data_IF_670621629223
#
_entry.id   IF_670621629223
#
_cell.length_a   1.000
_cell.length_b   1.000
_cell.length_c   1.000
_cell.angle_alpha   90.00
_cell.angle_beta   90.00
_cell.angle_gamma   90.00
#
_symmetry.space_group_name_H-M   'P 1'
#
loop_
_entity.id
_entity.type
_entity.pdbx_description
1 polymer ?
#
# COMPACT_ATOMS: atom_id res chain seq x y z
N UNK A 1 15.82 12.75 -20.72
CA UNK A 1 16.57 12.86 -19.39
C UNK A 1 18.15 12.08 -19.67
N UNK A 2 19.22 12.85 -19.06
CA UNK A 2 20.40 11.95 -18.45
C UNK A 2 20.24 10.64 -18.00
N UNK A 3 20.59 9.23 -18.46
CA UNK A 3 20.83 8.30 -17.84
C UNK A 3 21.41 8.40 -16.35
N UNK A 4 21.79 9.51 -15.77
CA UNK A 4 22.28 9.41 -14.57
C UNK A 4 21.51 9.45 -13.34
N UNK A 5 20.48 9.74 -13.90
CA UNK A 5 18.99 10.15 -12.64
C UNK A 5 18.24 9.07 -12.57
N UNK A 6 18.28 7.74 -13.28
CA UNK A 6 17.26 6.72 -13.09
C UNK A 6 17.49 5.97 -12.22
N UNK A 7 16.77 5.24 -11.92
CA UNK A 7 16.74 4.36 -10.87
C UNK A 7 17.22 2.58 -11.12
N UNK A 8 18.36 2.65 -10.42
CA UNK A 8 19.19 1.30 -10.89
C UNK A 8 18.11 -0.04 -9.81
N UNK A 9 18.57 -0.99 -10.26
CA UNK A 9 17.79 -1.84 -9.58
C UNK A 9 17.52 -1.82 -8.00
N UNK A 10 18.44 -2.53 -6.89
CA UNK A 10 18.75 -1.60 -5.23
C UNK A 10 17.66 -0.44 -5.23
N UNK A 11 17.74 0.09 -6.04
CA UNK A 11 16.91 1.80 -5.97
C UNK A 11 15.08 1.40 -6.11
N UNK A 12 15.28 0.39 -7.43
CA UNK A 12 13.51 -0.19 -7.26
C UNK A 12 13.05 -0.86 -6.51
N UNK A 13 13.63 -1.73 -5.39
CA UNK A 13 13.81 -2.80 -4.51
C UNK A 13 13.48 -2.11 -3.12
N UNK A 14 14.01 -0.40 -3.48
CA UNK A 14 14.03 0.20 -1.66
C UNK A 14 12.90 1.04 -1.96
N UNK A 15 12.42 1.53 -3.27
CA UNK A 15 11.49 2.28 -3.59
C UNK A 15 10.22 1.19 -2.76
N UNK A 16 9.89 0.26 -3.48
CA UNK A 16 9.01 -0.75 -3.35
C UNK A 16 8.97 -1.52 -2.13
N UNK A 17 9.66 -1.46 -1.21
CA UNK A 17 10.03 -1.71 0.45
C UNK A 17 9.45 -0.42 1.40
N UNK A 18 9.72 0.75 0.72
CA UNK A 18 9.77 1.93 1.14
C UNK A 18 8.00 1.76 0.87
N UNK A 19 7.44 1.61 0.08
CA UNK A 19 5.80 1.56 -0.48
C UNK A 19 5.09 0.53 0.29
N UNK A 20 5.25 -0.38 0.91
CA UNK A 20 4.73 -1.64 1.51
C UNK A 20 5.17 -1.27 2.94
N UNK A 21 6.59 -1.13 3.68
CA UNK A 21 6.60 -1.06 5.09
C UNK A 21 6.18 -0.17 5.72
N UNK A 22 5.00 -0.11 6.47
CA UNK A 22 4.37 1.28 6.50
C UNK A 22 3.62 0.79 8.20
N UNK A 23 2.69 1.53 7.99
CA UNK A 23 1.94 1.52 9.59
C UNK A 23 1.71 -0.12 9.89
N UNK A 24 1.14 -0.89 8.85
CA UNK A 24 0.45 -1.87 8.66
C UNK A 24 1.21 -3.20 9.49
N UNK A 25 2.84 -3.43 9.37
CA UNK A 25 3.85 -4.36 10.18
C UNK A 25 3.67 -4.11 11.85
N UNK A 26 3.76 -2.07 12.32
CA UNK A 26 4.21 -1.52 13.22
C UNK A 26 2.56 -1.96 13.88
N UNK A 27 1.61 -1.57 13.49
CA UNK A 27 0.65 -1.51 14.61
C UNK A 27 -0.60 -2.58 14.67
N UNK A 28 -0.50 -3.56 13.35
CA UNK A 28 -1.12 -4.74 13.07
C UNK A 28 -0.99 -5.89 13.87
N UNK A 29 -0.07 -6.49 14.39
CA UNK A 29 0.39 -7.51 14.99
C UNK A 29 -0.53 -7.70 16.14
N UNK A 30 -0.95 -6.88 17.16
CA UNK A 30 -1.62 -6.97 17.70
C UNK A 30 -3.23 -7.26 17.60
N UNK A 31 -3.87 -6.67 16.55
CA UNK A 31 -5.15 -6.79 16.64
C UNK A 31 -5.04 -7.85 15.63
N UNK A 32 -4.23 -8.31 14.72
CA UNK A 32 -4.11 -10.05 14.48
C UNK A 32 -4.40 -11.06 15.24
N UNK A 33 -3.56 -10.99 16.35
CA UNK A 33 -2.92 -11.57 17.61
C UNK A 33 -4.42 -11.57 18.24
N UNK A 34 -4.99 -10.40 18.60
CA UNK A 34 -6.23 -10.38 18.90
C UNK A 34 -7.91 -11.03 18.64
N UNK A 35 -7.40 -11.73 17.43
CA UNK A 35 -8.25 -11.65 16.25
C UNK A 35 -9.04 -13.68 16.21
N UNK A 36 -6.96 -13.95 16.27
CA UNK A 36 -7.07 -15.51 15.85
C UNK A 36 -5.56 -15.84 16.58
N UNK A 37 -4.97 -15.35 17.88
CA UNK A 37 -3.79 -15.43 18.70
C UNK A 37 -3.06 -15.80 17.65
N UNK A 38 -1.96 -16.92 18.29
CA UNK A 38 -0.78 -17.39 17.80
C UNK A 38 -0.81 -17.43 15.97
N UNK A 39 -1.90 -18.25 15.69
CA UNK A 39 -2.27 -18.67 14.03
C UNK A 39 -2.19 -17.61 13.50
N UNK A 40 -2.44 -16.16 13.70
CA UNK A 40 -2.01 -15.05 13.31
C UNK A 40 -0.46 -15.08 12.50
N UNK A 41 0.08 -15.69 12.55
CA UNK A 41 1.50 -16.14 11.38
C UNK A 41 0.83 -17.10 10.69
N UNK A 42 0.09 -18.14 10.76
CA UNK A 42 -0.31 -18.83 9.28
C UNK A 42 -1.04 -17.90 8.44
N UNK A 43 -2.12 -16.49 9.07
CA UNK A 43 -2.61 -16.09 8.45
C UNK A 43 -1.52 -14.85 7.57
N UNK A 44 -0.94 -14.37 8.03
CA UNK A 44 0.69 -13.48 7.57
C UNK A 44 1.35 -14.31 6.32
N UNK A 45 1.77 -15.10 6.45
CA UNK A 45 1.85 -16.46 5.55
C UNK A 45 0.88 -16.65 4.25
N UNK A 46 -0.10 -17.01 4.56
CA UNK A 46 -1.58 -17.11 3.35
C UNK A 46 -1.67 -15.68 2.76
N UNK A 47 -1.63 -14.57 3.41
CA UNK A 47 -1.88 -13.05 2.98
C UNK A 47 -0.07 -12.91 1.94
N UNK A 48 1.02 -13.32 2.18
CA UNK A 48 2.14 -13.27 1.63
C UNK A 48 1.81 -13.86 0.49
N UNK A 49 1.76 -15.40 0.36
CA UNK A 49 1.22 -16.21 -0.97
C UNK A 49 0.55 -15.28 -1.79
N UNK A 50 -1.07 -14.81 -1.28
CA UNK A 50 -1.43 -14.21 -2.34
C UNK A 50 -1.44 -13.05 -2.35
N UNK A 51 -0.69 -12.42 -1.96
CA UNK A 51 0.19 -10.67 -2.38
C UNK A 51 1.34 -11.01 -3.38
N UNK A 52 2.00 -12.02 -2.98
CA UNK A 52 2.76 -12.88 -4.18
C UNK A 52 2.38 -13.58 -5.58
N UNK A 53 1.25 -13.95 -5.30
CA UNK A 53 0.63 -14.24 -6.58
C UNK A 53 0.08 -13.16 -7.53
N UNK A 54 -0.61 -12.08 -6.89
CA UNK A 54 -0.62 -11.22 -7.17
C UNK A 54 0.59 -9.94 -7.80
N UNK A 55 1.51 -10.10 -7.08
CA UNK A 55 2.48 -8.88 -7.49
C UNK A 55 3.49 -9.59 -8.64
N UNK A 56 3.54 -11.03 -8.66
CA UNK A 56 3.88 -11.86 -9.94
C UNK A 56 3.05 -11.87 -11.26
N UNK A 57 1.93 -11.32 -11.23
CA UNK A 57 0.73 -11.11 -11.87
C UNK A 57 0.87 -9.46 -12.67
N UNK A 58 1.75 -8.64 -11.46
CA UNK A 58 2.11 -7.19 -11.61
C UNK A 58 3.50 -7.22 -12.41
N UNK A 59 4.28 -8.27 -12.17
CA UNK A 59 5.22 -8.33 -12.96
C UNK A 59 5.77 -8.89 -14.10
N UNK A 60 4.48 -9.62 -14.58
CA UNK A 60 4.33 -9.95 -15.65
C UNK A 60 3.69 -9.10 -16.50
N UNK A 61 2.71 -8.25 -15.89
CA UNK A 61 2.34 -7.41 -17.25
C UNK A 61 3.19 -5.87 -16.99
N UNK A 62 4.00 -5.70 -16.31
CA UNK A 62 4.83 -4.79 -15.86
C UNK A 62 5.92 -5.09 -17.15
N UNK A 63 6.15 -6.33 -17.41
CA UNK A 63 7.31 -6.67 -18.29
C UNK A 63 7.08 -6.22 -19.96
N UNK A 64 5.79 -5.84 -20.20
CA UNK A 64 5.33 -5.94 -21.26
C UNK A 64 5.42 -3.92 -21.89
N UNK A 65 5.58 -3.08 -20.49
CA UNK A 65 5.35 -1.88 -20.93
C UNK A 65 6.70 -1.31 -19.91
N UNK A 66 6.73 0.44 -21.33
CA UNK A 66 7.65 0.82 -20.85
C UNK A 66 7.05 2.41 -20.07
N UNK A 67 6.06 2.26 -20.01
CA UNK A 67 5.36 4.02 -20.00
C UNK A 67 5.06 3.70 -17.92
N UNK A 68 5.12 5.34 -17.71
CA UNK A 68 4.49 5.20 -16.68
C UNK A 68 2.65 4.97 -16.58
N UNK A 69 2.22 4.56 -15.34
CA UNK A 69 0.68 3.78 -15.44
C UNK A 69 0.05 3.01 -14.75
N UNK A 70 0.87 1.65 -14.84
CA UNK A 70 0.88 0.37 -14.19
C UNK A 70 -0.68 0.14 -14.53
N UNK A 71 -1.39 -0.22 -13.29
CA UNK A 71 -2.55 -0.76 -13.69
C UNK A 71 -3.85 -0.36 -14.69
N UNK A 72 -3.61 0.74 -14.56
CA UNK A 72 -4.45 1.73 -15.95
C UNK A 72 -3.97 1.31 -16.75
N UNK A 73 -2.82 1.14 -17.18
CA UNK A 73 -2.64 0.98 -18.82
C UNK A 73 -2.67 -0.64 -18.66
N UNK A 74 -2.45 -1.24 -18.03
CA UNK A 74 -3.24 -2.60 -18.27
C UNK A 74 -4.58 -2.79 -18.02
N UNK A 75 -5.35 -2.21 -17.73
CA UNK A 75 -6.78 -2.41 -17.81
C UNK A 75 -6.66 -1.43 -19.24
N UNK A 76 -6.74 -1.02 -19.30
CA UNK A 76 -6.59 0.15 -21.30
C UNK A 76 -6.41 -1.00 -21.99
N UNK A 77 -5.17 -1.85 -22.26
CA UNK A 77 -5.36 -2.63 -23.21
C UNK A 77 -5.73 -3.65 -23.22
N UNK A 78 -5.85 -4.42 -22.07
CA UNK A 78 -6.79 -5.39 -21.94
C UNK A 78 -8.48 -5.71 -21.79
N UNK A 79 -8.91 -4.68 -21.23
CA UNK A 79 -10.18 -4.43 -20.69
C UNK A 79 -10.92 -3.61 -21.76
N UNK A 80 -10.85 -2.57 -21.88
CA UNK A 80 -11.04 -1.12 -22.55
C UNK A 80 -11.33 -0.32 -21.54
N UNK A 81 -11.52 0.93 -22.44
CA UNK A 81 -11.68 2.18 -21.90
C UNK A 81 -12.55 2.44 -20.51
N UNK A 82 -13.46 1.67 -20.59
CA UNK A 82 -14.65 1.69 -19.60
C UNK A 82 -13.19 1.28 -17.97
N UNK A 83 -13.24 0.22 -18.10
CA UNK A 83 -12.05 -0.18 -17.27
C UNK A 83 -10.33 0.35 -16.84
N UNK A 84 -10.30 1.21 -17.79
CA UNK A 84 -9.06 1.92 -17.79
C UNK A 84 -9.78 3.17 -16.97
N UNK A 85 -10.51 3.77 -16.94
CA UNK A 85 -11.24 4.96 -16.32
C UNK A 85 -11.44 4.59 -15.02
N UNK A 86 -11.99 3.32 -14.73
CA UNK A 86 -12.48 2.82 -13.13
C UNK A 86 -11.03 2.71 -12.39
N UNK A 87 -10.22 1.78 -13.33
CA UNK A 87 -9.01 1.66 -12.31
C UNK A 87 -7.90 2.98 -11.77
N UNK A 88 -7.76 4.14 -12.96
CA UNK A 88 -7.54 4.86 -12.87
C UNK A 88 -7.95 6.27 -11.84
N UNK A 89 -9.00 6.15 -11.97
CA UNK A 89 -9.73 7.38 -10.61
C UNK A 89 -9.74 6.68 -9.33
N UNK A 90 -10.45 5.38 -9.38
CA UNK A 90 -10.08 4.20 -8.10
C UNK A 90 -8.85 4.38 -7.46
N UNK A 91 -7.38 4.31 -8.16
CA UNK A 91 -6.43 4.28 -7.82
C UNK A 91 -6.26 5.75 -7.36
N UNK A 92 -6.77 6.90 -7.36
CA UNK A 92 -7.00 8.19 -6.63
C UNK A 92 -7.55 8.18 -5.35
N UNK A 93 -8.95 7.38 -5.55
CA UNK A 93 -9.50 7.28 -4.15
C UNK A 93 -8.86 6.41 -3.41
N UNK A 94 -8.35 4.87 -4.11
CA UNK A 94 -7.50 3.93 -3.07
C UNK A 94 -6.31 4.89 -2.36
N UNK A 95 -5.58 5.76 -2.71
CA UNK A 95 -4.27 6.73 -2.43
C UNK A 95 -5.08 7.79 -1.47
N UNK A 96 -5.86 8.34 -1.47
CA UNK A 96 -6.10 9.09 -0.48
C UNK A 96 -6.61 8.29 0.51
N UNK A 97 -7.55 7.33 0.48
CA UNK A 97 -7.97 6.27 1.87
C UNK A 97 -6.62 5.49 2.44
N UNK A 98 -5.60 5.53 1.62
CA UNK A 98 -4.10 5.34 2.28
C UNK A 98 -3.56 6.08 3.29
N UNK A 99 -3.72 7.31 2.31
CA UNK A 99 -2.79 8.31 3.41
C UNK A 99 -3.55 9.15 4.32
N UNK A 100 -5.00 8.83 4.51
CA UNK A 100 -5.82 9.09 5.89
C UNK A 100 -5.05 7.58 6.70
N UNK A 101 -5.50 6.66 6.35
CA UNK A 101 -4.90 5.48 7.06
C UNK A 101 -3.06 5.55 8.04
N UNK A 102 -2.42 5.75 7.24
CA UNK A 102 -0.98 6.34 7.40
C UNK A 102 -0.44 7.29 8.29
N UNK A 103 -1.86 8.61 8.20
CA UNK A 103 -1.78 9.96 9.41
C UNK A 103 -2.07 9.48 10.34
N UNK A 104 -3.04 8.86 10.48
CA UNK A 104 -3.62 8.25 11.72
C UNK A 104 -2.89 7.37 12.30
N UNK A 105 -2.31 6.36 11.38
CA UNK A 105 -1.54 5.33 12.15
C UNK A 105 -0.03 6.21 12.60
N UNK A 106 0.14 7.28 11.59
CA UNK A 106 0.99 7.99 13.05
C UNK A 106 0.76 8.44 13.86
N UNK A 107 -0.52 9.41 14.39
CA UNK A 107 -0.94 10.01 15.23
C UNK A 107 -1.07 9.00 16.39
N UNK A 108 -1.45 7.42 16.26
CA UNK A 108 -1.55 6.43 17.18
C UNK A 108 -0.34 6.00 17.63
N UNK A 109 0.73 5.83 16.79
CA UNK A 109 2.39 5.15 17.40
C UNK A 109 2.64 6.54 18.16
N UNK A 110 2.68 7.78 17.95
CA UNK A 110 3.27 8.97 18.82
C UNK A 110 2.18 8.70 19.92
N UNK A 111 0.70 8.99 19.94
CA UNK A 111 -0.13 8.44 21.45
C UNK A 111 0.48 7.30 21.52
N UNK A 112 0.80 6.35 21.37
CA UNK A 112 1.59 5.08 22.44
C UNK A 112 2.70 5.51 23.33
N UNK A 113 3.58 6.32 22.68
CA UNK A 113 4.90 6.66 23.12
C UNK A 113 4.92 8.26 23.96
N UNK A 114 3.59 8.75 23.88
CA UNK A 114 3.33 9.94 24.49
C UNK A 114 1.51 9.81 24.97
N UNK A 115 1.33 9.26 26.20
CA UNK A 115 0.35 9.54 27.04
C UNK A 115 -0.60 10.43 26.67
N UNK A 116 -0.71 11.53 27.26
CA UNK A 116 -1.40 13.04 26.90
C UNK A 116 -1.56 13.09 25.29
N UNK A 117 -0.96 12.44 24.69
CA UNK A 117 -1.43 12.67 22.86
C UNK A 117 -2.34 10.99 22.42
N UNK A 118 -2.65 10.16 23.62
CA UNK A 118 -3.55 9.33 22.96
C UNK A 118 -5.03 9.18 22.89
N UNK A 119 -5.32 10.65 23.33
CA UNK A 119 -6.96 11.00 23.54
C UNK A 119 -7.17 10.98 21.86
N UNK A 120 -8.46 10.58 21.14
CA UNK A 120 -9.00 10.85 20.08
C UNK A 120 -8.81 12.07 19.56
N UNK A 121 -9.54 13.31 20.42
CA UNK A 121 -9.05 14.63 19.67
C UNK A 121 -7.46 15.09 19.83
N UNK A 122 -6.36 14.10 20.03
CA UNK A 122 -5.20 14.60 20.03
C UNK A 122 -4.98 13.87 18.44
N UNK A 123 -5.45 12.64 18.27
CA UNK A 123 -4.93 11.95 16.93
C UNK A 123 -5.51 12.59 15.93
N UNK A 124 -7.09 13.53 15.73
CA UNK A 124 -7.58 13.89 14.60
C UNK A 124 -6.33 15.05 14.52
N UNK A 125 -6.29 16.38 15.38
CA UNK A 125 -5.28 17.38 15.65
C UNK A 125 -3.87 17.04 15.09
N UNK A 126 -3.12 15.67 15.40
CA UNK A 126 -1.98 15.31 14.68
C UNK A 126 -2.09 14.78 13.53
N UNK A 127 -2.79 14.05 13.01
CA UNK A 127 -3.33 13.46 11.80
C UNK A 127 -3.88 14.63 11.01
N UNK A 128 -4.61 15.51 11.19
CA UNK A 128 -4.53 16.81 10.23
C UNK A 128 -3.51 17.88 9.95
N UNK A 129 -2.86 17.76 11.14
CA UNK A 129 -1.90 18.86 10.78
C UNK A 129 -0.42 18.07 9.89
N UNK A 130 -0.62 16.92 10.06
CA UNK A 130 0.82 15.98 9.34
C UNK A 130 0.28 16.31 7.91
N UNK A 131 -1.42 15.84 7.49
CA UNK A 131 -1.94 15.75 6.00
C UNK A 131 -1.46 17.56 5.82
N UNK A 132 -2.23 18.81 6.65
CA UNK A 132 -1.63 19.63 5.67
C UNK A 132 -0.39 20.11 5.66
N UNK A 133 0.33 20.40 6.91
CA UNK A 133 1.80 20.83 6.65
C UNK A 133 2.92 20.00 5.64
N UNK A 134 2.24 18.52 5.61
CA UNK A 134 3.09 17.92 4.17
C UNK A 134 2.61 18.33 2.59
N UNK A 135 1.09 18.62 2.87
CA UNK A 135 0.25 19.25 1.56
C UNK A 135 0.70 21.22 1.17
N UNK A 136 1.52 21.78 1.99
CA UNK A 136 1.71 23.06 1.91
C UNK A 136 3.11 22.64 1.76
N UNK A 137 3.98 21.91 2.41
CA UNK A 137 5.42 21.65 1.53
C UNK A 137 5.47 20.92 0.27
N UNK A 138 4.53 20.60 0.18
CA UNK A 138 4.35 19.82 -1.25
C UNK A 138 4.10 20.72 -2.49
N UNK A 139 3.24 21.63 -2.17
CA UNK A 139 2.77 23.34 -3.38
C UNK A 139 4.02 23.80 -3.01
N UNK A 140 4.43 24.08 -2.39
CA UNK A 140 6.16 24.78 -2.78
C UNK A 140 6.82 24.12 -3.67
N UNK A 141 6.84 23.25 -3.59
CA UNK A 141 7.42 22.36 -5.14
C UNK A 141 8.58 21.57 -4.46
N UNK A 142 8.55 21.09 -3.36
CA UNK A 142 10.11 19.97 -2.82
C UNK A 142 9.47 18.80 -3.47
N UNK A 143 10.19 17.83 -4.10
CA UNK A 143 10.61 16.85 -5.09
C UNK A 143 11.36 15.59 -3.69
N UNK A 144 10.39 14.77 -4.23
CA UNK A 144 10.89 13.18 -3.45
C UNK A 144 12.49 13.14 -4.15
N UNK A 145 12.97 13.15 -3.87
CA UNK A 145 14.72 12.86 -4.58
C UNK A 145 14.98 11.33 -3.98
N UNK A 146 15.34 10.69 -5.15
CA UNK A 146 16.04 8.70 -5.00
C UNK A 146 16.63 8.82 -4.01
N UNK A 147 17.62 9.67 -3.04
CA UNK A 147 18.27 9.82 -2.06
C UNK A 147 17.67 10.02 -0.43
N UNK A 148 16.29 11.01 -0.89
CA UNK A 148 15.54 11.08 0.64
C UNK A 148 14.48 9.32 0.70
N UNK A 149 14.32 9.30 -0.87
CA UNK A 149 13.48 7.74 -0.26
C UNK A 149 14.62 6.62 -0.26
N UNK A 150 15.49 6.96 -0.17
CA UNK A 150 16.76 5.41 -0.26
C UNK A 150 16.89 5.73 1.48
N UNK A 151 17.24 7.15 1.97
CA UNK A 151 17.66 6.84 3.27
C UNK A 151 16.74 6.91 4.06
N UNK A 152 15.17 7.45 4.07
CA UNK A 152 14.30 7.23 4.71
C UNK A 152 13.90 5.32 4.64
N UNK A 153 14.24 4.86 4.07
CA UNK A 153 14.04 3.25 3.28
C UNK A 153 15.03 2.26 4.64
N UNK A 154 16.34 2.81 4.15
CA UNK A 154 17.23 2.56 5.17
C UNK A 154 16.79 2.72 6.66
N UNK A 155 16.59 3.64 7.23
CA UNK A 155 16.16 4.31 8.34
C UNK A 155 14.93 3.43 9.40
N UNK A 156 13.91 3.19 8.24
CA UNK A 156 13.20 2.14 8.83
C UNK A 156 13.69 0.73 8.84
N UNK A 157 13.96 0.67 8.05
CA UNK A 157 14.89 -0.86 8.32
C UNK A 157 15.89 -1.36 9.36
N UNK A 158 16.43 -0.50 9.73
CA UNK A 158 17.66 -0.81 11.04
C UNK A 158 16.99 -1.13 11.72
N UNK A 159 15.54 -0.53 12.12
CA UNK A 159 15.31 -0.76 13.59
C UNK A 159 14.74 -2.03 13.64
N UNK A 160 13.88 -2.25 12.61
CA UNK A 160 13.34 -3.36 12.25
C UNK A 160 14.14 -4.41 12.64
N UNK A 161 14.93 -4.04 11.74
CA UNK A 161 16.29 -5.26 11.60
C UNK A 161 17.00 -5.59 13.04
N UNK A 162 17.05 -4.95 13.56
CA UNK A 162 17.75 -4.77 15.17
C UNK A 162 16.65 -5.57 16.26
N UNK A 163 15.16 -4.84 15.93
CA UNK A 163 14.59 -5.79 16.82
C UNK A 163 14.83 -7.56 16.52
N UNK A 164 14.58 -7.86 15.07
CA UNK A 164 14.81 -9.09 14.63
C UNK A 164 15.78 -9.64 15.00
N UNK A 165 17.29 -9.26 14.78
CA UNK A 165 18.26 -9.72 15.24
C UNK A 165 18.61 -10.04 16.73
N UNK A 166 18.02 -9.06 17.38
CA UNK A 166 17.96 -9.22 19.37
C UNK A 166 16.86 -9.97 19.60
N UNK A 167 15.45 -10.39 19.32
CA UNK A 167 14.36 -10.34 19.82
C UNK A 167 14.91 -12.04 19.60
N UNK A 168 15.21 -12.39 18.40
CA UNK A 168 14.98 -14.01 18.10
C UNK A 168 15.48 -14.70 19.44
N UNK A 169 16.56 -14.30 20.53
CA UNK A 169 17.22 -15.05 21.45
C UNK A 169 16.39 -14.40 22.67
N UNK A 170 15.15 -13.82 22.41
CA UNK A 170 14.06 -13.80 23.49
C UNK A 170 12.99 -14.37 23.16
N UNK A 171 12.37 -15.07 22.54
CA UNK A 171 11.42 -15.99 22.09
C UNK A 171 11.25 -17.24 23.09
N UNK A 172 9.95 -16.92 23.62
CA UNK A 172 9.74 -18.10 24.55
C UNK A 172 8.71 -18.89 23.54
N UNK A 173 8.92 -20.13 23.44
CA UNK A 173 7.73 -21.50 22.79
C UNK A 173 6.83 -21.56 23.02
N UNK A 174 6.71 -21.62 24.17
CA UNK A 174 5.29 -21.48 24.84
C UNK A 174 4.29 -20.19 24.81
N UNK A 175 4.92 -19.22 24.18
CA UNK A 175 3.95 -18.09 23.56
C UNK A 175 2.78 -18.40 22.67
N UNK A 176 3.22 -19.45 21.51
CA UNK A 176 2.95 -20.00 20.91
C UNK A 176 1.58 -20.89 20.73
N UNK A 177 1.58 -21.16 21.99
CA UNK A 177 0.26 -22.18 22.49
C UNK A 177 -0.55 -21.91 23.42
N UNK A 178 -1.66 -21.85 23.23
CA UNK A 178 -2.49 -22.65 22.30
C UNK A 178 -2.10 -21.87 21.03
N UNK A 179 -2.34 -22.58 19.39
CA UNK A 179 -2.44 -21.94 18.63
C UNK A 179 -3.71 -21.09 18.35
N UNK A 180 -4.76 -22.05 18.55
CA UNK A 180 -6.39 -21.24 18.40
C UNK A 180 -6.69 -21.28 19.62
N UNK A 181 -6.65 -20.35 20.82
CA UNK A 181 -7.01 -19.96 21.50
C UNK A 181 -8.83 -19.73 21.45
N UNK A 182 -9.07 -21.19 22.53
CA UNK A 182 -10.79 -21.13 22.31
C UNK A 182 -11.61 -20.03 22.35
N UNK A 183 -10.62 -19.14 23.25
CA UNK A 183 -11.33 -17.86 24.05
C UNK A 183 -11.93 -16.73 22.90
N UNK A 184 -11.09 -16.77 22.02
CA UNK A 184 -10.64 -15.95 20.94
C UNK A 184 -11.36 -16.33 19.66
N UNK A 185 -10.70 -17.25 18.97
CA UNK A 185 -11.16 -17.88 18.13
C UNK A 185 -12.52 -18.21 17.93
N UNK A 186 -13.32 -17.62 16.65
CA UNK A 186 -14.56 -17.70 15.90
C UNK A 186 -14.65 -17.52 14.69
N UNK A 187 -15.95 -18.53 14.58
CA UNK A 187 -16.00 -18.73 12.34
C UNK A 187 -15.93 -17.08 12.06
N UNK A 188 -14.93 -17.26 11.19
CA UNK A 188 -14.90 -16.01 10.39
C UNK A 188 -13.57 -15.39 10.70
N UNK A 189 -12.64 -15.46 11.95
CA UNK A 189 -11.59 -14.77 12.48
C UNK A 189 -10.27 -15.36 11.29
N UNK A 190 -10.04 -16.11 10.96
CA UNK A 190 -9.40 -16.27 9.41
C UNK A 190 -9.30 -15.15 8.57
N UNK A 191 -10.72 -15.31 7.91
CA UNK A 191 -11.22 -14.54 7.13
C UNK A 191 -10.70 -12.99 7.44
N UNK A 192 -11.65 -12.58 8.44
CA UNK A 192 -11.52 -11.07 9.41
C UNK A 192 -9.93 -10.51 9.36
N UNK A 193 -8.71 -11.22 10.03
CA UNK A 193 -7.64 -11.33 10.39
C UNK A 193 -6.64 -11.19 8.86
N UNK A 194 -7.04 -12.24 7.89
CA UNK A 194 -6.38 -11.81 6.30
C UNK A 194 -6.76 -10.76 5.49
N UNK A 195 -8.32 -10.32 6.05
CA UNK A 195 -8.59 -8.57 5.34
C UNK A 195 -7.81 -7.65 6.13
N UNK A 196 -7.42 -7.74 7.40
CA UNK A 196 -6.97 -6.51 8.52
C UNK A 196 -5.36 -6.70 8.03
N UNK A 197 -4.81 -7.96 8.06
CA UNK A 197 -3.21 -8.32 7.49
C UNK A 197 -2.33 -7.89 5.98
N UNK A 198 -3.60 -8.02 5.49
CA UNK A 198 -3.28 -7.99 3.65
C UNK A 198 -3.20 -6.32 3.85
N UNK A 199 -3.54 -5.48 4.15
CA UNK A 199 -3.26 -4.25 4.08
C UNK A 199 -1.82 -3.71 4.25
N UNK A 200 -0.81 -4.56 5.31
CA UNK A 200 0.27 -4.30 5.04
C UNK A 200 1.03 -4.95 4.10
N UNK A 201 0.74 -5.76 3.10
CA UNK A 201 1.43 -6.66 1.75
C UNK A 201 1.08 -5.50 0.41
N UNK A 202 -0.01 -4.55 0.99
CA UNK A 202 -0.09 -3.64 -0.18
C UNK A 202 1.14 -2.39 -0.45
N UNK A 203 0.84 -1.60 -1.39
CA UNK A 203 1.81 -0.81 -1.92
C UNK A 203 3.11 -0.89 -3.19
N UNK A 204 3.29 -2.52 -3.18
CA UNK A 204 4.41 -3.18 -4.23
C UNK A 204 3.74 -2.29 -5.32
N UNK A 205 2.19 -2.21 -5.70
CA UNK A 205 2.25 -1.68 -7.11
C UNK A 205 2.72 -0.21 -7.23
N UNK A 206 3.55 0.23 -6.32
CA UNK A 206 4.29 1.73 -6.35
C UNK A 206 5.10 1.32 -7.56
N UNK A 207 5.84 0.06 -7.48
CA UNK A 207 6.86 -0.15 -8.95
C UNK A 207 6.48 -0.05 -9.58
N UNK A 208 5.47 -0.84 -10.52
CA UNK A 208 5.42 -0.49 -11.93
C UNK A 208 4.68 0.77 -12.27
N UNK A 209 4.27 1.67 -11.19
CA UNK A 209 3.94 3.23 -12.07
C UNK A 209 4.94 4.25 -12.04
N UNK A 210 6.29 3.70 -11.26
CA UNK A 210 7.60 4.87 -11.82
C UNK A 210 8.28 4.09 -12.64
N UNK A 211 8.17 3.43 -14.04
CA UNK A 211 8.77 2.85 -14.76
C UNK A 211 9.73 3.10 -16.06
N UNK A 212 9.08 4.59 -15.86
CA UNK A 212 9.86 5.13 -16.95
C UNK A 212 11.37 6.28 -16.53
N UNK A 213 10.95 6.12 -15.25
CA UNK A 213 12.16 6.58 -14.29
C UNK A 213 13.52 5.51 -13.99
N UNK A 214 13.20 4.16 -14.42
CA UNK A 214 13.97 2.78 -14.32
C UNK A 214 15.08 2.74 -15.47
N UNK A 215 16.23 2.10 -14.57
CA UNK A 215 17.19 1.68 -15.77
C UNK A 215 16.93 -0.09 -16.32
N UNK A 216 16.74 0.18 -17.40
CA UNK A 216 15.78 -1.34 -17.82
C UNK A 216 14.95 -1.84 -17.67
N UNK A 217 13.56 -1.42 -17.70
CA UNK A 217 12.62 -1.17 -16.92
C UNK A 217 11.59 -2.93 -17.30
N UNK A 218 11.48 -2.91 -18.21
CA UNK A 218 11.43 -4.78 -18.57
C UNK A 218 11.97 -5.22 -18.00
N UNK A 219 13.40 -5.03 -17.83
CA UNK A 219 13.82 -6.48 -16.98
C UNK A 219 14.12 -5.96 -15.37
N UNK A 220 14.25 -5.06 -15.42
CA UNK A 220 14.55 -4.82 -13.90
C UNK A 220 13.28 -4.49 -12.69
N UNK A 221 12.06 -4.22 -13.28
CA UNK A 221 11.01 -4.30 -12.67
C UNK A 221 9.97 -5.20 -12.38
N UNK A 222 10.26 -6.49 -12.82
CA UNK A 222 9.73 -7.35 -12.05
C UNK A 222 10.34 -8.41 -11.56
N UNK A 223 11.83 -8.30 -11.54
CA UNK A 223 12.55 -8.90 -10.41
C UNK A 223 12.95 -8.28 -9.42
N UNK A 224 12.17 -6.63 -9.21
CA UNK A 224 12.01 -5.73 -7.74
C UNK A 224 11.35 -6.04 -7.62
N UNK A 225 10.12 -6.38 -8.12
CA UNK A 225 8.87 -6.82 -7.37
C UNK A 225 9.03 -8.08 -6.54
N UNK A 226 9.14 -8.84 -7.34
CA UNK A 226 9.31 -10.76 -6.95
C UNK A 226 10.46 -9.99 -5.88
N UNK A 227 11.85 -9.78 -5.59
CA UNK A 227 12.69 -9.22 -4.56
C UNK A 227 12.27 -9.03 -3.63
N UNK A 228 11.27 -7.45 -3.69
CA UNK A 228 10.68 -6.45 -2.80
C UNK A 228 10.03 -8.02 -1.98
N UNK A 229 8.64 -8.36 -2.65
CA UNK A 229 7.65 -8.96 -1.78
C UNK A 229 8.47 -10.18 -0.89
N UNK A 230 9.53 -11.18 -1.97
CA UNK A 230 10.06 -12.02 -0.60
C UNK A 230 10.65 -11.42 0.73
N UNK A 231 11.43 -10.21 0.12
CA UNK A 231 11.98 -9.60 1.31
C UNK A 231 11.48 -9.20 2.14
N UNK A 232 10.33 -8.69 1.65
CA UNK A 232 8.99 -7.81 3.07
C UNK A 232 8.36 -9.28 3.23
N UNK A 233 8.02 -10.58 2.92
CA UNK A 233 7.43 -11.74 3.99
C UNK A 233 8.34 -11.95 4.50
N UNK A 234 9.45 -11.97 4.01
CA UNK A 234 10.61 -12.51 5.61
C UNK A 234 10.21 -11.73 6.72
N UNK A 235 10.62 -10.58 6.19
CA UNK A 235 10.90 -9.50 6.98
C UNK A 235 9.30 -9.37 8.81
N UNK A 236 8.48 -9.83 7.76
CA UNK A 236 7.30 -9.65 8.72
C UNK A 236 6.57 -10.62 9.48
N UNK A 237 7.22 -12.11 8.20
CA UNK A 237 7.02 -13.23 9.17
C UNK A 237 8.03 -12.85 11.02
N UNK A 238 9.51 -12.76 10.29
CA UNK A 238 10.03 -12.78 11.91
C UNK A 238 10.02 -11.58 12.78
N UNK A 239 8.88 -10.43 12.42
CA UNK A 239 8.38 -9.14 13.62
C UNK A 239 7.37 -9.92 14.10
N UNK A 240 6.60 -10.53 13.67
CA UNK A 240 5.39 -11.06 13.82
C UNK A 240 5.68 -12.38 15.36
N UNK A 241 6.83 -12.83 14.49
CA UNK A 241 6.84 -14.26 15.40
C UNK A 241 7.65 -13.62 16.89
N UNK A 242 8.56 -12.82 16.43
CA UNK A 242 9.56 -12.08 17.87
C UNK A 242 8.52 -11.75 18.68
N UNK A 243 7.69 -11.01 17.76
CA UNK A 243 6.11 -10.36 18.97
C UNK A 243 5.55 -11.07 19.80
N UNK A 244 5.01 -12.20 19.00
CA UNK A 244 4.16 -13.24 19.78
C UNK A 244 5.58 -14.19 20.72
N UNK A 245 6.35 -14.36 20.18
CA UNK A 245 7.62 -15.02 21.14
C UNK A 245 7.83 -14.17 22.11
N UNK A 246 7.82 -12.68 21.95
CA UNK A 246 8.09 -11.72 23.44
C UNK A 246 7.60 -11.42 24.17
N UNK A 247 5.84 -11.16 24.02
CA UNK A 247 4.93 -10.56 24.46
C UNK A 247 3.58 -11.78 24.82
N UNK A 248 3.79 -13.30 24.45
CA UNK A 248 2.70 -13.70 24.21
C UNK A 248 1.11 -13.33 24.18
N UNK A 249 0.19 -13.26 25.27
CA UNK A 249 -0.59 -13.23 24.83
C UNK A 249 -0.81 -11.56 25.61
N UNK A 250 0.11 -10.78 26.08
CA UNK A 250 -0.07 -8.99 26.48
C UNK A 250 0.16 -8.65 25.21
N UNK A 251 -0.01 -9.53 23.70
CA UNK A 251 0.46 -8.93 22.45
C UNK A 251 -1.04 -8.12 21.90
N UNK A 252 -2.15 -8.66 22.75
CA UNK A 252 -3.13 -8.48 22.56
C UNK A 252 -3.72 -6.92 22.67
N UNK A 253 -3.45 -6.57 23.53
CA UNK A 253 -3.45 -5.19 24.93
C UNK A 253 -2.40 -3.82 24.74
N UNK A 254 -2.00 -4.18 23.54
CA UNK A 254 -0.44 -3.03 23.15
C UNK A 254 -0.94 -2.12 22.23
N UNK A 255 -0.72 -1.43 22.53
CA UNK A 255 -1.01 -0.31 21.10
C UNK A 255 0.18 -0.04 20.18
N UNK A 256 1.32 -0.12 20.34
CA UNK A 256 2.46 -0.36 19.79
C UNK A 256 3.37 -1.38 19.38
N UNK A 257 2.98 -2.79 19.53
CA UNK A 257 3.47 -3.97 19.47
C UNK A 257 5.06 -4.38 19.23
N UNK A 258 5.48 -4.13 17.87
CA UNK A 258 6.92 -4.04 17.65
C UNK A 258 7.98 -2.89 18.52
N UNK A 259 7.42 -2.15 19.57
CA UNK A 259 8.01 -0.96 20.30
C UNK A 259 8.28 -1.56 21.66
N UNK A 260 6.64 -2.05 22.08
CA UNK A 260 6.87 -2.70 23.59
C UNK A 260 6.97 -4.10 23.44
N UNK A 261 7.23 -5.10 22.59
CA UNK A 261 8.08 -6.04 22.61
C UNK A 261 9.67 -5.57 22.77
N UNK A 262 10.13 -4.77 21.94
CA UNK A 262 11.09 -4.49 21.90
C UNK A 262 11.87 -3.81 23.32
N UNK A 263 11.30 -3.22 23.69
CA UNK A 263 11.27 -2.36 25.32
C UNK A 263 11.10 -3.61 26.65
N UNK A 264 10.51 -4.70 26.19
CA UNK A 264 10.40 -6.07 26.81
C UNK A 264 11.93 -6.69 27.07
N UNK A 265 12.51 -6.58 25.59
CA UNK A 265 13.71 -6.86 25.72
C UNK A 265 14.73 -6.37 25.83
N UNK A 266 15.13 -4.69 25.89
CA UNK A 266 15.98 -4.17 25.62
C UNK A 266 15.60 -2.88 26.56
N UNK A 267 14.72 -2.75 27.42
CA UNK A 267 14.21 -1.79 28.23
C UNK A 267 14.07 -0.65 27.21
N UNK A 268 13.88 0.04 27.81
CA UNK A 268 13.62 1.70 27.56
C UNK A 268 14.50 1.92 26.07
N UNK A 269 15.11 2.35 26.04
CA UNK A 269 16.09 2.05 24.88
C UNK A 269 15.75 1.48 23.48
N UNK A 270 15.23 0.30 23.89
CA UNK A 270 14.25 -0.21 22.92
C UNK A 270 13.48 -0.02 22.40
N UNK A 271 12.72 0.68 23.01
CA UNK A 271 11.15 1.22 22.87
C UNK A 271 11.84 2.47 21.68
N UNK A 272 12.43 3.89 22.45
CA UNK A 272 12.74 4.38 21.41
C UNK A 272 13.31 4.32 20.29
N UNK A 273 14.43 3.54 20.24
CA UNK A 273 14.80 3.09 18.60
C UNK A 273 13.49 2.69 17.79
N UNK A 274 12.76 1.66 18.23
CA UNK A 274 11.82 1.38 17.25
C UNK A 274 10.75 2.61 17.22
N UNK A 275 10.41 3.05 18.05
CA UNK A 275 9.82 4.54 18.26
C UNK A 275 10.17 5.25 17.24
N UNK A 276 11.30 5.94 17.17
CA UNK A 276 11.81 6.92 16.12
C UNK A 276 11.85 6.36 14.81
N UNK A 277 12.19 5.31 14.29
CA UNK A 277 11.90 4.08 13.11
C UNK A 277 10.45 4.07 12.34
N UNK A 278 9.59 3.74 13.62
CA UNK A 278 8.44 3.93 13.35
C UNK A 278 7.97 5.79 12.89
N UNK A 279 7.93 6.14 13.45
CA UNK A 279 7.80 7.71 13.08
C UNK A 279 8.49 8.29 11.30
N UNK A 280 9.52 7.46 11.49
CA UNK A 280 10.40 8.20 10.42
C UNK A 280 10.08 7.55 8.96
N UNK A 281 9.53 6.31 9.54
CA UNK A 281 8.86 5.25 8.50
C UNK A 281 7.52 5.78 8.52
N UNK A 282 6.03 6.25 8.65
CA UNK A 282 5.30 6.76 8.53
C UNK A 282 5.42 7.95 8.48
N UNK A 283 6.44 8.82 9.09
CA UNK A 283 6.19 10.30 8.39
C UNK A 283 6.88 9.98 6.69
N UNK A 284 7.73 9.71 7.01
CA UNK A 284 8.20 8.91 4.84
C UNK A 284 7.11 8.65 4.02
N UNK A 285 6.30 8.02 4.46
CA UNK A 285 4.91 6.99 3.70
C UNK A 285 4.17 8.66 3.37
N UNK A 286 3.78 9.23 4.44
CA UNK A 286 2.74 10.21 4.52
C UNK A 286 3.40 11.30 3.28
N UNK A 287 5.12 11.48 3.41
CA UNK A 287 5.55 12.44 2.72
C UNK A 287 5.47 11.99 1.38
N UNK A 288 5.58 10.89 0.69
CA UNK A 288 5.40 10.79 -0.49
C UNK A 288 3.84 10.16 -0.80
N UNK A 289 2.85 9.89 -0.20
CA UNK A 289 1.71 9.96 -0.68
C UNK A 289 1.10 11.51 -0.35
N UNK A 290 1.70 12.39 0.00
CA UNK A 290 1.69 14.27 -0.47
C UNK A 290 2.04 14.68 -1.66
N UNK A 291 2.86 13.57 -2.16
CA UNK A 291 3.80 14.34 -3.26
C UNK A 291 2.74 12.58 -4.53
N UNK A 292 2.72 11.87 -4.24
CA UNK A 292 1.92 11.11 -5.26
C UNK A 292 0.82 11.72 -5.64
N UNK A 293 -0.09 11.08 -4.32
CA UNK A 293 -1.90 11.14 -4.48
C UNK A 293 -2.44 12.42 -5.30
N UNK A 294 -1.74 13.67 -4.93
CA UNK A 294 -2.00 14.90 -5.75
C UNK A 294 -1.96 14.65 -7.20
N UNK A 295 -0.40 13.72 -7.58
CA UNK A 295 -0.34 13.68 -9.39
C UNK A 295 -1.25 12.72 -9.63
N UNK A 296 -1.57 11.63 -9.06
CA UNK A 296 -2.51 10.88 -9.92
C UNK A 296 -3.93 11.46 -10.06
N UNK A 297 -4.11 12.12 -9.24
CA UNK A 297 -5.53 13.08 -9.55
C UNK A 297 -4.95 14.19 -10.94
N UNK A 298 -4.21 14.84 -11.00
CA UNK A 298 -4.16 15.58 -12.07
C UNK A 298 -3.92 14.96 -12.89
N UNK A 299 -2.93 14.14 -13.46
CA UNK A 299 -2.84 13.30 -14.78
C UNK A 299 -4.07 12.41 -15.02
N UNK A 300 -5.02 11.67 -14.23
CA UNK A 300 -6.35 11.65 -14.80
C UNK A 300 -7.36 12.86 -15.31
N UNK A 301 -6.87 14.27 -14.78
CA UNK A 301 -7.70 15.72 -15.53
C UNK A 301 -6.90 15.74 -16.64
N UNK A 302 -5.62 15.66 -16.80
CA UNK A 302 -5.16 16.03 -17.93
C UNK A 302 -5.32 14.85 -19.15
N UNK A 303 -6.06 13.65 -18.72
CA UNK A 303 -6.45 12.77 -19.79
C UNK A 303 -8.05 12.67 -20.05
N UNK A 304 -8.45 14.02 -19.19
CA UNK A 304 -9.84 14.56 -19.24
C UNK A 304 -11.05 13.62 -18.43
N UNK A 305 -10.71 12.20 -17.81
CA UNK A 305 -11.17 11.66 -16.65
C UNK A 305 -12.08 12.29 -15.64
N UNK A 306 -11.07 13.06 -15.06
CA UNK A 306 -11.73 14.26 -13.89
C UNK A 306 -11.50 15.50 -14.76
N UNK A 307 -12.29 16.47 -13.48
CA UNK A 307 -12.15 18.08 -13.71
C UNK A 307 -11.01 18.59 -14.19
N UNK A 308 -11.15 19.50 -15.50
CA UNK A 308 -9.58 20.01 -15.80
C UNK A 308 -8.81 21.37 -14.43
N UNK A 309 -10.26 21.46 -13.45
CA UNK A 309 -9.58 22.37 -12.38
C UNK A 309 -8.12 21.90 -11.83
N UNK A 310 -8.52 20.24 -11.15
CA UNK A 310 -7.30 19.37 -10.85
C UNK A 310 -5.95 19.25 -11.63
N UNK A 311 -6.11 19.60 -13.09
CA UNK A 311 -4.77 19.50 -13.72
C UNK A 311 -4.21 21.40 -13.46
N UNK A 312 -4.75 22.30 -13.02
CA UNK A 312 -3.68 23.40 -12.64
C UNK A 312 -2.93 23.34 -11.72
N UNK A 313 -1.78 24.01 -12.26
CA UNK A 313 -0.54 24.05 -11.67
C UNK A 313 -0.05 25.43 -11.19
N UNK A 314 0.59 25.85 -10.00
CA UNK A 314 1.35 26.77 -9.65
C UNK A 314 2.57 27.26 -10.34
N UNK A 315 3.42 28.20 -9.85
CA UNK A 315 4.76 28.74 -10.31
C UNK A 315 5.84 27.67 -10.35
N UNK A 316 5.69 26.80 -8.90
CA UNK A 316 6.50 25.74 -8.48
C UNK A 316 6.36 24.31 -9.57
N UNK A 317 5.11 24.72 -10.29
CA UNK A 317 5.18 23.30 -11.09
C UNK A 317 4.34 22.23 -10.47
N UNK A 318 3.64 22.79 -9.26
CA UNK A 318 2.90 21.84 -8.51
C UNK A 318 1.56 21.68 -8.51
N UNK A 319 0.73 20.46 -9.01
CA UNK A 319 -0.72 20.62 -8.93
C UNK A 319 -1.41 20.99 -7.40
N UNK A 320 -1.66 22.02 -7.26
CA UNK A 320 -2.18 22.81 -6.04
C UNK A 320 -3.84 22.15 -5.82
N UNK A 321 -3.81 22.74 -6.82
CA UNK A 321 -6.20 22.80 -6.43
C UNK A 321 -5.76 20.91 -6.19
N UNK A 322 -5.70 20.32 -7.11
CA UNK A 322 -5.24 18.42 -6.76
C UNK A 322 -5.02 18.02 -5.02
N UNK A 323 -3.53 19.15 -4.91
CA UNK A 323 -2.95 18.75 -3.26
C UNK A 323 -3.99 19.16 -2.27
N UNK A 324 -4.58 20.24 -2.22
CA UNK A 324 -5.70 20.59 -1.82
C UNK A 324 -7.30 20.34 -1.32
N UNK A 325 -7.97 19.55 -2.99
CA UNK A 325 -8.81 18.18 -2.82
C UNK A 325 -8.40 16.99 -2.33
N UNK A 326 -7.19 16.56 -2.73
CA UNK A 326 -6.58 15.45 -1.96
C UNK A 326 -6.88 15.26 -0.23
N UNK A 327 -5.39 16.35 0.14
CA UNK A 327 -5.76 16.73 1.42
C UNK A 327 -7.40 16.70 2.25
N UNK A 328 -8.09 17.72 1.56
CA UNK A 328 -9.32 18.11 2.22
C UNK A 328 -9.92 16.42 2.79
N UNK A 329 -9.83 15.70 1.35
CA UNK A 329 -10.77 14.54 1.75
C UNK A 329 -10.13 13.58 2.44
N UNK A 330 -8.60 13.30 2.38
CA UNK A 330 -7.85 12.92 3.42
C UNK A 330 -8.20 12.74 4.85
N UNK A 331 -8.25 14.20 4.89
CA UNK A 331 -8.17 14.85 6.71
C UNK A 331 -9.75 14.40 7.09
N UNK A 332 -10.90 14.60 5.97
CA UNK A 332 -12.10 13.76 6.46
C UNK A 332 -12.01 12.32 6.70
N UNK A 333 -11.30 11.52 5.85
CA UNK A 333 -11.58 10.65 5.95
C UNK A 333 -10.65 10.10 7.53
N UNK A 334 -9.83 10.61 7.72
CA UNK A 334 -8.77 10.41 9.00
C UNK A 334 -9.58 10.25 10.16
N UNK A 335 -10.23 11.78 10.34
CA UNK A 335 -11.08 12.19 11.12
C UNK A 335 -12.35 11.11 11.34
N UNK A 336 -12.69 10.18 10.47
CA UNK A 336 -13.70 9.45 10.04
C UNK A 336 -13.77 7.76 10.75
N UNK A 337 -12.44 7.30 10.96
CA UNK A 337 -12.29 6.11 11.66
C UNK A 337 -11.14 5.82 12.32
N UNK A 338 -10.94 5.04 12.81
CA UNK A 338 -9.74 4.10 13.27
C UNK A 338 -8.49 3.73 12.22
N UNK A 339 -7.68 3.65 12.79
CA UNK A 339 -6.38 3.40 11.93
C UNK A 339 -6.91 1.67 11.23
N UNK A 340 -6.92 0.69 12.11
CA UNK A 340 -7.47 -0.24 11.89
C UNK A 340 -8.50 -0.62 10.94
N UNK A 341 -9.54 0.56 10.60
CA UNK A 341 -10.63 0.30 9.95
C UNK A 341 -10.46 0.98 8.59
N UNK A 342 -9.97 2.08 8.40
CA UNK A 342 -9.24 2.81 7.06
C UNK A 342 -8.03 1.82 6.71
N UNK A 343 -7.53 0.89 7.38
CA UNK A 343 -6.30 0.12 6.81
C UNK A 343 -7.37 -0.76 5.76
N UNK A 344 -8.36 -1.39 6.57
CA UNK A 344 -9.58 -2.47 5.92
C UNK A 344 -9.69 -2.11 4.86
N UNK A 345 -9.90 -0.83 5.01
CA UNK A 345 -11.21 -0.23 3.48
C UNK A 345 -10.20 -0.57 2.87
N UNK A 346 -8.80 0.68 2.46
CA UNK A 346 -7.76 0.84 2.07
C UNK A 346 -8.01 -0.81 1.32
N UNK A 347 -7.33 -1.81 2.24
CA UNK A 347 -6.92 -3.00 1.49
C UNK A 347 -8.44 -3.69 0.51
N UNK A 348 -9.38 -3.84 0.91
CA UNK A 348 -10.39 -4.22 0.10
C UNK A 348 -10.60 -3.05 -1.03
N UNK A 349 -10.55 -1.63 -1.15
CA UNK A 349 -10.20 -0.58 -2.16
C UNK A 349 -9.27 -1.32 -3.26
N UNK A 350 -7.83 -2.07 -2.97
CA UNK A 350 -7.26 -2.10 -4.09
C UNK A 350 -7.72 -3.20 -4.92
N UNK A 351 -8.51 -4.19 -4.29
CA UNK A 351 -8.85 -5.22 -5.53
C UNK A 351 -9.25 -4.63 -6.73
N UNK A 352 -9.83 -3.31 -6.66
CA UNK A 352 -10.59 -2.90 -7.97
C UNK A 352 -9.33 -2.55 -9.01
N UNK A 353 -7.84 -2.40 -8.51
CA UNK A 353 -6.87 -2.58 -9.32
C UNK A 353 -6.16 -3.77 -9.50
N UNK A 354 -6.00 -4.84 -8.65
CA UNK A 354 -5.32 -5.93 -8.71
C UNK A 354 -6.22 -7.49 -9.49
N UNK A 355 -7.75 -6.84 -9.12
CA UNK A 355 -8.44 -7.95 -10.19
C UNK A 355 -8.30 -7.50 -11.85
N UNK A 356 -8.20 -6.78 -12.34
CA UNK A 356 -8.29 -6.02 -13.72
C UNK A 356 -6.61 -6.40 -14.03
N UNK A 357 -5.61 -6.05 -13.07
CA UNK A 357 -4.19 -6.60 -13.63
C UNK A 357 -4.25 -7.82 -13.50
N UNK A 358 -4.83 -8.71 -12.90
CA UNK A 358 -4.87 -10.22 -13.22
C UNK A 358 -5.39 -10.65 -13.88
N UNK A 359 -6.37 -10.52 -14.63
CA UNK A 359 -7.27 -10.43 -15.89
C UNK A 359 -6.90 -10.42 -16.80
N UNK A 360 -5.88 -9.19 -16.52
CA UNK A 360 -4.93 -8.40 -17.46
C UNK A 360 -4.11 -9.55 -18.48
N UNK A 361 -3.17 -10.19 -17.76
CA UNK A 361 -1.90 -11.18 -17.46
C UNK A 361 -3.12 -11.97 -18.45
N UNK A 362 -3.78 -12.90 -18.15
CA UNK A 362 -4.89 -14.05 -18.94
C UNK A 362 -5.43 -13.35 -20.25
N UNK A 363 -5.87 -12.39 -20.32
CA UNK A 363 -5.95 -11.68 -21.81
C UNK A 363 -5.02 -11.29 -22.60
N UNK A 364 -3.79 -11.08 -21.80
CA UNK A 364 -2.06 -10.63 -22.50
C UNK A 364 -1.92 -11.94 -23.33
N UNK A 365 -1.52 -12.76 -22.44
CA UNK A 365 -1.13 -14.29 -22.76
C UNK A 365 -2.09 -14.79 -24.47
N UNK A 366 -3.36 -14.24 -24.40
CA UNK A 366 -4.07 -14.99 -25.87
C UNK A 366 -4.15 -13.95 -26.69
N UNK A 367 -4.29 -12.27 -26.59
CA UNK A 367 -4.07 -11.72 -27.60
C UNK A 367 -2.85 -10.98 -27.69
N UNK A 368 -1.39 -11.06 -26.98
CA UNK A 368 -0.45 -11.12 -27.58
C UNK A 368 0.28 -11.84 -27.48
N UNK A 369 0.60 -12.89 -27.46
CA UNK A 369 0.90 -14.15 -27.62
C UNK A 369 2.43 -14.42 -28.11
N UNK A 370 2.90 -13.47 -28.67
CA UNK A 370 4.16 -13.11 -30.06
C UNK A 370 5.13 -12.33 -29.46
N UNK A 371 3.89 -11.04 -28.35
CA UNK A 371 5.19 -10.46 -27.92
C UNK A 371 6.24 -10.85 -26.66
N UNK A 372 7.01 -10.59 -27.10
CA UNK A 372 8.15 -10.62 -26.40
C UNK A 372 7.69 -10.28 -24.67
N UNK A 373 8.23 -10.81 -24.10
CA UNK A 373 8.10 -10.83 -22.33
C UNK A 373 9.46 -11.22 -21.89
N UNK A 374 9.80 -9.85 -21.23
CA UNK A 374 11.60 -10.53 -20.03
C UNK A 374 10.75 -11.11 -19.05
N UNK A 375 9.79 -11.21 -18.32
CA UNK A 375 9.21 -12.17 -17.33
C UNK A 375 7.86 -12.94 -17.73
N UNK A 376 7.41 -13.94 -17.46
CA UNK A 376 6.81 -14.70 -17.61
C UNK A 376 6.17 -15.71 -16.46
N UNK A 377 5.10 -15.70 -15.87
CA UNK A 377 5.14 -15.97 -14.53
C UNK A 377 5.13 -17.85 -14.62
N UNK A 378 5.64 -18.77 -13.79
CA UNK A 378 5.34 -20.27 -14.19
C UNK A 378 4.38 -21.02 -13.65
N UNK A 379 3.92 -22.51 -14.25
CA UNK A 379 2.60 -22.55 -14.25
C UNK A 379 2.04 -21.94 -14.81
N UNK A 380 1.97 -21.10 -16.41
CA UNK A 380 0.50 -20.99 -17.11
C UNK A 380 -0.10 -19.90 -16.37
N UNK A 381 -1.77 -20.69 -16.67
CA UNK A 381 -2.82 -19.57 -16.11
C UNK A 381 -3.04 -20.02 -14.74
N UNK A 382 -2.46 -20.45 -13.79
CA UNK A 382 -2.48 -21.30 -12.92
C UNK A 382 -2.73 -20.88 -11.49
N UNK A 383 -1.28 -19.39 -11.17
CA UNK A 383 -1.25 -18.38 -10.66
C UNK A 383 -2.14 -17.00 -10.77
N UNK A 384 -2.19 -16.62 -12.01
CA UNK A 384 -3.34 -15.68 -12.25
C UNK A 384 -5.18 -15.94 -11.98
N UNK A 385 -4.96 -17.31 -11.94
CA UNK A 385 -6.48 -18.03 -11.73
C UNK A 385 -6.35 -17.96 -10.20
N UNK A 386 -5.48 -17.95 -9.26
CA UNK A 386 -5.57 -18.05 -7.70
C UNK A 386 -5.62 -16.71 -7.33
N UNK A 387 -5.00 -16.02 -7.60
CA UNK A 387 -5.16 -14.44 -7.54
C UNK A 387 -6.17 -13.74 -7.84
N UNK A 388 -6.86 -14.38 -8.69
CA UNK A 388 -8.22 -13.80 -8.68
C UNK A 388 -9.38 -14.61 -7.88
N UNK A 389 -9.15 -15.88 -7.75
CA UNK A 389 -10.27 -16.56 -6.88
C UNK A 389 -9.71 -16.23 -5.66
N UNK A 390 -8.61 -16.02 -4.91
CA UNK A 390 -8.64 -15.65 -3.42
C UNK A 390 -8.40 -14.52 -3.62
N UNK A 391 -8.60 -13.50 -4.54
CA UNK A 391 -8.90 -11.76 -4.24
C UNK A 391 -10.39 -11.41 -3.85
N UNK A 392 -11.41 -12.36 -4.92
CA UNK A 392 -12.36 -12.51 -4.93
C UNK A 392 -13.00 -13.20 -3.37
N UNK A 393 -12.71 -13.95 -3.42
CA UNK A 393 -12.63 -14.34 -1.64
C UNK A 393 -12.53 -13.94 -1.15
N UNK A 394 -11.17 -12.95 -0.59
CA UNK A 394 -11.27 -11.98 0.78
C UNK A 394 -12.10 -10.90 0.17
N UNK A 395 -12.79 -10.34 -1.25
CA UNK A 395 -13.91 -9.23 -0.94
C UNK A 395 -15.23 -10.07 -0.25
N UNK A 396 -15.44 -11.22 -0.75
CA UNK A 396 -16.23 -11.68 -0.10
C UNK A 396 -16.98 -11.64 1.13
N UNK A 397 -15.36 -12.03 2.14
CA UNK A 397 -15.25 -12.09 3.35
C UNK A 397 -15.06 -10.86 4.66
N UNK A 398 -15.17 -9.49 3.17
CA UNK A 398 -15.28 -8.25 3.83
C UNK A 398 -16.26 -7.67 4.54
N UNK A 399 -15.97 -6.99 5.38
CA UNK A 399 -17.25 -6.19 6.09
C UNK A 399 -18.29 -5.28 4.79
N UNK A 400 -19.54 -5.66 5.21
CA UNK A 400 -20.27 -4.38 4.23
C UNK A 400 -20.03 -2.79 4.16
N UNK A 401 -19.62 -2.47 5.72
CA UNK A 401 -19.06 -0.93 5.42
C UNK A 401 -17.56 -0.91 4.86
N UNK A 402 -16.59 -1.86 5.00
CA UNK A 402 -15.58 -1.74 4.25
C UNK A 402 -15.58 -1.86 2.78
N UNK A 403 -16.81 -2.70 2.23
CA UNK A 403 -17.07 -2.76 1.19
C UNK A 403 -17.46 -1.70 0.33
N UNK A 404 -18.79 -1.19 1.19
CA UNK A 404 -19.60 0.30 1.24
C UNK A 404 -18.36 1.35 0.21
N UNK A 405 -17.48 1.56 1.88
CA UNK A 405 -16.56 2.75 1.60
C UNK A 405 -15.41 2.82 0.52
N UNK A 406 -15.06 1.31 0.42
CA UNK A 406 -13.87 0.48 -0.11
C UNK A 406 -14.20 0.83 -1.48
N UNK A 407 -15.25 -0.05 -2.26
CA UNK A 407 -15.89 -0.36 -3.54
C UNK A 407 -16.92 0.76 -4.13
N UNK A 408 -17.71 1.45 -3.16
CA UNK A 408 -18.43 2.66 -3.49
C UNK A 408 -18.30 3.77 -4.52
N UNK A 409 -16.42 3.79 -4.45
CA UNK A 409 -15.65 4.73 -5.38
C UNK A 409 -16.46 4.47 -6.90
N UNK A 410 -16.69 2.92 -7.07
CA UNK A 410 -17.07 2.86 -8.62
C UNK A 410 -18.33 3.25 -8.86
N UNK A 411 -19.10 3.31 -8.19
CA UNK A 411 -20.60 3.98 -8.26
C UNK A 411 -20.72 5.36 -8.36
N UNK A 412 -19.64 6.40 -7.83
CA UNK A 412 -19.54 7.33 -7.53
C UNK A 412 -19.12 8.01 -8.55
N UNK A 413 -18.26 7.50 -8.84
CA UNK A 413 -17.32 8.18 -10.79
C UNK A 413 -17.79 7.79 -11.79
N UNK A 414 -18.91 7.08 -12.11
CA UNK A 414 -20.08 6.52 -13.15
C UNK A 414 -20.00 8.30 -14.01
N UNK A 415 -20.68 8.97 -13.47
CA UNK A 415 -20.92 10.31 -13.99
C UNK A 415 -19.97 11.09 -14.42
N UNK A 416 -18.93 10.94 -14.13
CA UNK A 416 -17.24 11.61 -14.80
C UNK A 416 -17.24 10.31 -16.02
N UNK A 417 -17.59 9.36 -15.53
CA UNK A 417 -16.85 8.74 -16.93
C UNK A 417 -17.72 8.44 -18.18
N UNK A 418 -19.67 9.16 -17.73
CA UNK A 418 -20.53 8.91 -18.73
C UNK A 418 -19.83 10.68 -19.38
N UNK A 419 -19.22 11.89 -18.81
CA UNK A 419 -18.71 13.13 -19.08
C UNK A 419 -17.51 12.81 -20.11
N UNK A 420 -16.43 11.57 -19.76
CA UNK A 420 -15.23 10.96 -20.42
C UNK A 420 -15.75 10.80 -21.93
N UNK A 421 -16.44 9.38 -21.73
CA UNK A 421 -16.81 9.39 -22.69
C UNK A 421 -17.63 10.18 -23.98
N UNK A 422 -18.18 10.98 -23.49
CA UNK A 422 -19.09 12.05 -24.08
C UNK A 422 -17.82 12.65 -25.52
N UNK A 423 -16.66 13.05 -24.38
CA UNK A 423 -15.62 14.23 -24.69
C UNK A 423 -15.29 13.24 -25.98
N UNK A 424 -14.75 12.21 -25.33
CA UNK A 424 -13.74 11.08 -26.72
C UNK A 424 -14.41 10.57 -27.39
N UNK A 425 -16.06 10.36 -27.57
CA UNK A 425 -16.67 10.53 -28.69
C UNK A 425 -16.49 11.33 -29.51
N UNK A 426 -16.63 12.76 -29.09
CA UNK A 426 -16.79 14.21 -29.75
C UNK A 426 -14.97 14.40 -30.49
N UNK A 427 -14.41 13.84 -30.25
CA UNK A 427 -12.81 13.79 -30.63
C UNK A 427 -12.23 14.80 -29.98
N UNK A 428 -12.55 15.49 -28.85
CA UNK A 428 -11.87 16.42 -27.79
C UNK A 428 -10.93 15.99 -26.84
N UNK A 429 -10.77 14.52 -26.84
CA UNK A 429 -9.73 14.18 -26.29
C UNK A 429 -8.88 12.81 -26.89
N UNK A 430 -7.45 13.27 -27.11
CA UNK A 430 -6.50 12.78 -28.13
C UNK A 430 -6.27 10.63 -26.94
N UNK A 431 -6.45 10.13 -27.94
CA UNK A 431 -6.05 8.73 -27.49
C UNK A 431 -3.99 8.87 -27.62
N UNK A 432 -3.76 8.58 -26.39
CA UNK A 432 -2.49 8.49 -26.30
C UNK A 432 -1.99 6.87 -26.10
N UNK A 433 -2.18 6.57 -27.49
CA UNK A 433 -2.19 4.98 -27.72
C UNK A 433 -0.45 4.33 -28.23
N UNK A 434 0.18 5.64 -28.08
CA UNK A 434 1.40 5.09 -27.98
C UNK A 434 2.32 3.87 -26.93
N UNK A 435 2.26 2.70 -27.21
CA UNK A 435 2.95 1.79 -26.22
C UNK A 435 4.61 1.92 -25.94
#
# INVERSE_FOLDING_TARGET
>A
MKETGKFGFWSIVLLGINGIVGTGIFLLPNKAYSIIGSASLGVLLFDAVIAGCIALCFAEAASLFTRNGGPYLYAKHALGDFWAFEVGVLKWIVTVIAWAAMAVGFATALGAAVPALSNDFAKDVISGILIIGLTIVNIFGVNVSKFVNNLITISKLVPLALFIAIGIFFINGANFTPVFPQDIYVDGSFAQAAVLLFFAYTGFEVIAIAAEDMKNPKKNLPRAIIMCMLLVSVLYMAILAVSIGVLGTDLANTKAPVQDAFNAIVGPIGMYIVLIGTLISMGGINFAEAYYAPRVATSMAEDGMLPSALAKRNRYNAPYVAAIVTAIASVLLAWSGSFTTLAAISAVSRFTQYLPTCLAVIIFRRKWADKARSYTIPGGYLIPVIAIGTSLWMLAQAQTNQLLWGLGGCIVILPFYYSYWKKKKAGLIKDHDEM
#
